data_IF_706354567887
#
_entry.id   IF_706354567887
#
_cell.length_a   1.000
_cell.length_b   1.000
_cell.length_c   1.000
_cell.angle_alpha   90.00
_cell.angle_beta   90.00
_cell.angle_gamma   90.00
#
_symmetry.space_group_name_H-M   'P 1'
#
loop_
_entity.id
_entity.type
_entity.pdbx_description
1 polymer ?
#
# COMPACT_ATOMS: atom_id res chain seq x y z
N UNK A 1 3.10 34.02 7.89
CA UNK A 1 4.49 33.43 8.64
C UNK A 1 4.90 34.38 7.60
N UNK A 2 4.43 34.13 6.46
CA UNK A 2 5.10 35.47 5.24
C UNK A 2 5.08 37.28 5.76
N UNK A 3 3.81 37.31 5.79
CA UNK A 3 3.92 38.43 6.56
C UNK A 3 4.43 39.39 7.43
N UNK A 4 4.91 38.16 8.27
CA UNK A 4 5.82 38.28 9.84
C UNK A 4 7.25 38.57 9.11
N UNK A 5 7.50 37.93 8.28
CA UNK A 5 8.88 37.69 7.72
C UNK A 5 9.26 38.86 6.94
N UNK A 6 8.38 39.29 5.84
CA UNK A 6 8.21 40.26 5.46
C UNK A 6 8.85 41.87 5.97
N UNK A 7 7.86 41.80 7.10
CA UNK A 7 7.85 42.86 8.37
C UNK A 7 9.02 43.02 9.05
N UNK A 8 9.83 41.69 9.29
CA UNK A 8 11.10 41.71 10.05
C UNK A 8 12.07 41.82 9.16
N UNK A 9 12.58 41.26 7.78
CA UNK A 9 13.36 41.55 7.19
C UNK A 9 13.28 43.28 5.78
N UNK A 10 12.10 43.07 6.02
CA UNK A 10 11.87 44.58 5.25
C UNK A 10 12.49 44.55 3.97
N UNK A 11 12.37 43.77 2.47
CA UNK A 11 12.85 43.40 1.84
C UNK A 11 11.69 43.77 0.84
N UNK A 12 11.71 44.65 0.13
CA UNK A 12 11.16 45.08 -1.05
C UNK A 12 11.61 44.97 -2.61
N UNK A 13 10.91 44.57 -3.46
CA UNK A 13 11.22 44.71 -4.87
C UNK A 13 11.79 43.21 -5.55
N UNK A 14 13.34 43.12 -5.61
CA UNK A 14 13.57 42.37 -6.46
C UNK A 14 13.73 40.96 -5.70
N UNK A 15 13.76 40.72 -4.07
CA UNK A 15 14.08 39.65 -3.19
C UNK A 15 12.96 39.65 -2.35
N UNK A 16 11.59 39.81 -2.64
CA UNK A 16 10.52 39.57 -2.61
C UNK A 16 10.35 38.20 -2.27
N UNK A 17 10.51 37.68 -3.19
CA UNK A 17 10.40 35.84 -3.24
C UNK A 17 10.94 35.07 -1.99
N UNK A 18 12.33 35.65 -1.24
CA UNK A 18 12.96 35.21 -0.47
C UNK A 18 12.05 35.38 0.96
N UNK A 19 11.04 35.63 1.25
CA UNK A 19 10.23 35.92 2.36
C UNK A 19 9.22 34.85 2.44
N UNK A 20 9.34 34.07 1.52
CA UNK A 20 8.44 32.72 1.10
C UNK A 20 8.88 31.71 1.57
N UNK A 21 10.36 31.79 1.92
CA UNK A 21 11.70 30.24 1.96
C UNK A 21 11.16 29.94 3.36
N UNK A 22 11.13 30.87 4.05
CA UNK A 22 10.06 29.97 5.60
C UNK A 22 9.21 29.07 5.51
N UNK A 23 8.27 29.49 4.68
CA UNK A 23 7.00 28.62 4.47
C UNK A 23 7.00 27.81 3.40
N UNK A 24 7.19 27.57 2.45
CA UNK A 24 8.33 26.84 1.73
C UNK A 24 8.84 25.48 2.57
N UNK A 25 9.46 26.01 3.40
CA UNK A 25 10.65 24.65 4.18
C UNK A 25 9.48 24.02 4.84
N UNK A 26 8.44 24.75 5.58
CA UNK A 26 7.49 24.16 6.40
C UNK A 26 6.79 23.13 5.40
N UNK A 27 6.70 23.70 4.51
CA UNK A 27 6.19 22.74 3.25
C UNK A 27 6.76 21.30 2.93
N UNK A 28 8.35 21.86 2.54
CA UNK A 28 9.27 20.55 2.27
C UNK A 28 8.74 19.17 3.15
N UNK A 29 8.92 19.97 4.83
CA UNK A 29 9.17 19.26 5.42
C UNK A 29 7.76 17.68 5.86
N UNK A 30 6.71 18.99 5.84
CA UNK A 30 5.51 17.97 5.67
C UNK A 30 5.75 17.61 4.40
N UNK A 31 5.96 17.16 3.42
CA UNK A 31 5.80 16.92 1.86
C UNK A 31 7.04 15.70 1.96
N UNK A 32 8.13 15.76 2.62
CA UNK A 32 9.02 15.03 3.20
C UNK A 32 9.18 14.01 4.33
N UNK A 33 7.43 13.24 4.15
CA UNK A 33 7.25 12.47 5.70
C UNK A 33 7.85 11.00 5.37
N UNK A 34 8.58 10.64 6.63
CA UNK A 34 9.46 9.76 6.24
C UNK A 34 8.66 8.53 6.17
N UNK A 35 9.08 7.55 5.05
CA UNK A 35 8.16 6.18 4.85
C UNK A 35 8.52 5.42 6.37
N UNK A 36 9.24 5.53 6.75
CA UNK A 36 9.04 4.64 7.83
C UNK A 36 8.25 5.13 9.08
N UNK A 37 7.12 5.25 9.33
CA UNK A 37 6.13 5.46 9.90
C UNK A 37 5.89 4.63 10.89
N UNK A 38 5.76 3.55 10.26
CA UNK A 38 5.63 2.12 11.02
C UNK A 38 6.51 1.83 12.73
N UNK A 39 7.54 2.37 12.51
CA UNK A 39 8.58 2.87 13.40
C UNK A 39 8.59 3.83 14.32
N UNK A 40 7.90 4.92 14.16
CA UNK A 40 7.78 5.99 14.82
C UNK A 40 7.71 7.22 14.20
N UNK A 41 7.56 8.43 14.45
CA UNK A 41 7.81 9.80 13.83
C UNK A 41 9.41 10.07 14.55
N UNK A 42 10.20 10.22 13.47
CA UNK A 42 11.49 10.40 13.24
C UNK A 42 12.01 11.78 12.47
N UNK A 43 12.25 12.97 13.11
CA UNK A 43 12.98 13.81 12.07
C UNK A 43 14.06 14.18 11.45
N UNK A 44 14.74 12.61 11.63
CA UNK A 44 15.44 11.78 10.55
C UNK A 44 16.61 13.63 10.88
N UNK A 45 17.27 13.23 9.68
CA UNK A 45 18.18 14.64 9.08
C UNK A 45 17.52 16.08 9.32
N UNK A 46 16.10 16.49 9.24
CA UNK A 46 15.60 17.40 9.07
C UNK A 46 16.04 18.11 10.42
N UNK A 47 16.66 17.78 11.69
CA UNK A 47 16.77 18.02 12.59
C UNK A 47 18.19 19.07 12.40
N UNK A 48 18.69 18.49 11.51
CA UNK A 48 20.04 19.51 11.16
C UNK A 48 19.97 20.39 10.01
N UNK A 49 18.78 19.94 8.88
CA UNK A 49 19.52 20.44 7.73
C UNK A 49 18.12 21.93 8.47
N UNK A 50 17.17 21.90 8.85
CA UNK A 50 16.40 23.19 9.19
C UNK A 50 17.58 24.32 9.33
N UNK A 51 17.60 23.81 10.59
CA UNK A 51 18.76 25.24 11.34
C UNK A 51 19.95 25.76 10.12
N UNK A 52 20.18 24.33 9.38
CA UNK A 52 21.51 24.68 8.66
C UNK A 52 20.99 26.21 7.46
N UNK A 53 19.65 25.75 6.99
CA UNK A 53 18.91 26.55 5.70
C UNK A 53 18.68 27.41 6.39
N UNK A 54 17.96 27.47 7.32
CA UNK A 54 17.48 29.32 7.80
C UNK A 54 18.74 30.06 8.07
N UNK A 55 20.10 29.46 8.62
CA UNK A 55 21.06 30.39 8.54
C UNK A 55 21.53 30.76 7.66
N UNK A 56 21.46 29.78 6.41
CA UNK A 56 22.07 30.35 5.20
C UNK A 56 20.90 31.25 4.36
N UNK A 57 19.69 31.01 4.74
CA UNK A 57 18.83 31.83 4.38
C UNK A 57 18.60 33.21 4.69
N UNK A 58 18.93 33.43 6.18
CA UNK A 58 19.36 34.73 6.91
C UNK A 58 20.86 35.24 6.24
N UNK A 59 21.65 34.53 5.69
CA UNK A 59 23.06 34.66 5.59
C UNK A 59 22.34 35.69 4.08
N UNK A 60 21.89 35.30 3.02
CA UNK A 60 21.26 35.51 1.77
C UNK A 60 20.46 36.46 1.72
N UNK A 61 19.45 36.05 2.72
CA UNK A 61 18.47 37.46 3.15
C UNK A 61 19.27 38.90 3.64
N UNK A 62 20.18 38.67 4.38
CA UNK A 62 21.74 39.82 4.53
C UNK A 62 22.23 40.32 3.13
N UNK A 63 22.73 39.76 2.54
CA UNK A 63 23.05 40.06 1.27
C UNK A 63 22.41 41.02 0.31
N UNK A 64 20.78 40.15 0.10
CA UNK A 64 20.04 40.57 -0.75
C UNK A 64 19.46 41.87 0.08
N UNK A 65 19.51 42.15 1.07
CA UNK A 65 19.17 43.36 1.44
C UNK A 65 20.18 44.53 1.40
N UNK A 66 21.53 44.11 1.22
CA UNK A 66 22.84 45.09 1.12
C UNK A 66 22.88 45.59 -0.04
N UNK A 67 22.51 44.54 -1.21
CA UNK A 67 22.46 44.68 -2.96
C UNK A 67 21.12 45.81 -2.62
N UNK A 68 19.92 45.71 -2.57
CA UNK A 68 19.19 46.46 -2.61
C UNK A 68 19.73 48.19 -2.07
N UNK A 69 20.30 48.88 -1.27
CA UNK A 69 20.93 49.65 -0.99
C UNK A 69 22.02 50.43 -2.30
N UNK A 70 22.49 49.22 -3.09
CA UNK A 70 23.65 49.86 -4.51
C UNK A 70 22.75 49.96 -4.88
N UNK A 71 21.81 49.05 -5.87
CA UNK A 71 21.18 49.93 -6.99
C UNK A 71 19.76 50.76 -6.72
N UNK A 72 19.70 51.76 -6.62
CA UNK A 72 18.50 52.59 -6.70
C UNK A 72 17.73 52.13 -7.79
N UNK A 73 16.40 51.62 -7.68
CA UNK A 73 16.02 50.92 -8.74
C UNK A 73 15.20 52.17 -9.82
N UNK A 74 16.28 51.99 -10.98
CA UNK A 74 14.57 52.63 -11.96
C UNK A 74 14.36 51.77 -12.15
N UNK A 75 12.76 52.24 -11.90
CA UNK A 75 11.35 51.60 -12.24
C UNK A 75 10.77 51.49 -13.42
N UNK A 76 11.35 50.50 -14.23
CA UNK A 76 10.84 49.85 -15.23
C UNK A 76 9.31 49.49 -14.98
N UNK A 77 8.36 50.17 -14.91
CA UNK A 77 6.83 49.40 -14.86
C UNK A 77 6.23 48.70 -15.93
N UNK A 78 6.69 47.57 -15.43
CA UNK A 78 5.50 46.45 -16.49
C UNK A 78 5.56 44.85 -16.20
N UNK A 79 5.33 44.16 -16.64
CA UNK A 79 5.18 42.60 -16.80
C UNK A 79 7.12 42.22 -17.55
N UNK A 80 7.44 42.71 -17.84
CA UNK A 80 8.75 42.77 -18.44
C UNK A 80 10.00 43.44 -17.21
N UNK A 81 9.69 43.79 -16.25
CA UNK A 81 10.38 44.50 -15.45
C UNK A 81 11.51 43.71 -14.70
N UNK A 82 12.95 43.89 -14.70
CA UNK A 82 13.97 42.81 -14.12
C UNK A 82 13.45 42.26 -12.48
N UNK A 83 12.74 43.08 -11.98
CA UNK A 83 12.31 42.86 -11.00
C UNK A 83 11.22 41.23 -10.48
N UNK A 84 10.39 41.70 -11.59
CA UNK A 84 9.41 40.53 -11.68
C UNK A 84 9.98 39.48 -12.14
N UNK A 85 11.00 38.99 -13.42
CA UNK A 85 12.04 37.88 -13.62
C UNK A 85 12.83 37.29 -12.40
N UNK A 86 13.27 38.59 -11.72
CA UNK A 86 14.10 37.96 -10.43
C UNK A 86 13.45 37.06 -9.22
N UNK A 87 12.34 37.87 -9.01
CA UNK A 87 11.39 37.20 -8.16
C UNK A 87 10.90 35.96 -8.60
N UNK A 88 10.25 35.62 -10.19
CA UNK A 88 9.74 34.43 -10.74
C UNK A 88 11.07 33.35 -10.69
N UNK A 89 12.29 33.89 -11.13
CA UNK A 89 13.29 32.86 -11.23
C UNK A 89 13.76 32.44 -9.41
N UNK A 90 13.35 33.07 -8.50
CA UNK A 90 13.66 32.51 -7.05
C UNK A 90 12.31 31.61 -6.73
N UNK A 91 11.30 32.06 -7.22
CA UNK A 91 10.33 31.19 -7.04
C UNK A 91 10.17 29.89 -7.29
N UNK A 92 10.70 30.02 -9.08
CA UNK A 92 10.75 28.92 -10.01
C UNK A 92 12.31 27.87 -8.97
N UNK A 93 12.76 28.25 -8.48
CA UNK A 93 13.99 27.31 -7.78
C UNK A 93 13.64 27.23 -6.35
N UNK A 94 12.62 27.63 -6.14
CA UNK A 94 12.29 27.07 -4.32
C UNK A 94 11.24 25.89 -5.01
N UNK A 95 10.57 26.36 -5.71
CA UNK A 95 9.34 25.68 -5.82
C UNK A 95 10.31 23.77 -6.43
N UNK A 96 11.42 23.69 -7.49
CA UNK A 96 11.80 23.05 -7.76
C UNK A 96 12.67 22.53 -6.83
N UNK A 97 13.11 23.24 -5.70
CA UNK A 97 13.91 22.09 -4.07
C UNK A 97 12.82 21.41 -3.27
N UNK A 98 11.87 22.01 -3.29
CA UNK A 98 10.84 21.46 -2.56
C UNK A 98 10.35 20.19 -3.71
N UNK A 99 10.15 20.23 -4.87
CA UNK A 99 9.85 19.13 -5.66
C UNK A 99 10.63 17.86 -5.44
N UNK A 100 12.05 18.48 -5.56
CA UNK A 100 12.90 17.34 -5.52
C UNK A 100 13.82 16.63 -3.99
N UNK A 101 12.50 17.35 -2.77
CA UNK A 101 12.87 17.09 -1.13
C UNK A 101 11.62 16.04 -0.71
N UNK A 102 10.89 16.35 -1.89
CA UNK A 102 8.93 15.87 -1.58
C UNK A 102 9.08 14.05 -1.73
N UNK A 103 8.71 13.70 -0.77
CA UNK A 103 8.72 11.95 -0.71
C UNK A 103 8.33 11.31 -2.11
N UNK A 104 8.57 10.83 -2.90
CA UNK A 104 7.96 10.16 -4.32
C UNK A 104 8.03 8.75 -4.12
N UNK A 105 8.25 8.04 -2.65
CA UNK A 105 7.30 6.85 -3.17
C UNK A 105 5.99 6.41 -2.94
N UNK A 106 6.31 6.04 -4.38
CA UNK A 106 4.12 5.72 -4.80
C UNK A 106 3.43 5.08 -3.49
N UNK A 107 4.31 3.93 -3.09
CA UNK A 107 3.72 3.19 -2.03
C UNK A 107 2.64 3.76 -0.73
N UNK A 108 3.89 4.85 -0.14
CA UNK A 108 3.26 5.82 0.58
C UNK A 108 2.07 6.95 0.04
N UNK A 109 2.11 7.20 -1.23
CA UNK A 109 0.89 7.88 -2.39
C UNK A 109 -0.25 7.58 -1.76
N UNK A 110 0.05 5.68 -2.03
CA UNK A 110 -1.39 4.82 -2.36
C UNK A 110 -1.57 4.28 -0.93
N UNK A 111 -0.87 4.18 -0.13
CA UNK A 111 -1.46 4.18 1.03
C UNK A 111 -2.10 5.36 2.13
N UNK A 112 -1.68 6.37 2.08
CA UNK A 112 -3.02 7.66 2.09
C UNK A 112 -3.48 7.85 1.58
N UNK A 113 -3.72 7.71 0.35
CA UNK A 113 -5.04 7.71 -0.52
C UNK A 113 -6.20 7.02 -0.13
N UNK A 114 -5.51 5.69 -0.24
CA UNK A 114 -6.52 4.55 0.39
C UNK A 114 -6.87 4.74 1.33
N UNK A 115 -6.22 4.83 2.81
CA UNK A 115 -6.67 5.35 3.85
C UNK A 115 -8.03 6.58 4.21
N UNK A 116 -7.68 7.38 2.99
CA UNK A 116 -8.32 8.85 3.37
C UNK A 116 -10.26 7.82 2.78
N UNK A 117 -9.62 7.10 1.29
CA UNK A 117 -11.22 6.45 1.22
C UNK A 117 -11.79 5.13 2.20
N UNK A 118 -11.09 4.62 2.48
CA UNK A 118 -11.74 3.63 4.23
C UNK A 118 -12.42 4.55 5.03
N UNK A 119 -11.68 5.94 5.60
CA UNK A 119 -12.42 6.51 6.21
C UNK A 119 -13.94 7.21 5.44
N UNK A 120 -13.82 7.45 4.47
CA UNK A 120 -15.00 7.84 3.54
C UNK A 120 -15.91 6.76 3.42
N UNK A 121 -15.40 5.57 3.31
CA UNK A 121 -16.50 4.30 3.39
C UNK A 121 -16.35 3.91 1.96
N UNK A 122 -15.44 4.70 0.91
CA UNK A 122 -15.77 4.72 -0.80
C UNK A 122 -14.48 3.38 -1.16
N UNK A 123 -14.66 2.00 -0.57
CA UNK A 123 -14.24 0.73 -0.91
C UNK A 123 -13.63 0.91 -2.39
N UNK A 124 -15.18 0.75 -3.18
CA UNK A 124 -14.14 0.55 -4.42
C UNK A 124 -13.14 1.17 -5.25
N UNK A 125 -13.40 2.62 -4.92
CA UNK A 125 -12.01 3.87 -4.45
C UNK A 125 -10.92 3.38 -4.63
N UNK A 126 -10.43 2.48 -3.43
CA UNK A 126 -9.57 2.30 -2.35
C UNK A 126 -9.26 1.21 -2.66
N UNK A 127 -10.16 0.30 -3.10
CA UNK A 127 -9.39 -1.04 -4.50
C UNK A 127 -8.58 -0.53 -5.40
N UNK A 128 -9.32 0.53 -6.74
CA UNK A 128 -8.57 0.63 -7.67
C UNK A 128 -7.17 1.71 -7.37
N UNK A 129 -6.97 2.13 -6.05
CA UNK A 129 -5.87 3.12 -6.06
C UNK A 129 -4.73 2.04 -6.17
N UNK A 130 -3.23 2.07 -7.07
CA UNK A 130 -2.67 1.02 -7.38
C UNK A 130 -2.98 -0.40 -7.55
N UNK A 131 -3.99 -0.31 -8.44
CA UNK A 131 -4.36 -1.71 -8.67
C UNK A 131 -3.29 -2.40 -9.42
N UNK A 132 -2.86 -1.73 -10.59
CA UNK A 132 -2.06 -1.38 -11.89
C UNK A 132 -0.71 -1.79 -11.20
N UNK A 133 -0.04 -1.27 -9.92
CA UNK A 133 1.32 -1.67 -9.68
C UNK A 133 1.95 -2.59 -9.02
N UNK A 134 2.64 -3.16 -9.00
CA UNK A 134 3.40 -3.97 -8.77
C UNK A 134 3.58 -3.62 -7.12
N UNK A 135 4.64 -2.35 -6.97
CA UNK A 135 4.60 -1.62 -5.63
C UNK A 135 3.80 -2.09 -4.33
N UNK A 136 4.27 -2.40 -3.44
CA UNK A 136 3.23 -2.89 -2.05
C UNK A 136 4.17 -2.65 -1.14
N UNK A 137 3.52 -3.10 0.22
CA UNK A 137 4.32 -2.79 1.76
C UNK A 137 3.24 -3.91 2.32
N UNK A 138 3.35 -3.88 3.50
CA UNK A 138 2.71 -4.59 4.50
C UNK A 138 1.17 -3.61 4.92
N UNK A 139 1.56 -2.54 4.86
CA UNK A 139 0.60 -1.66 5.23
C UNK A 139 -0.31 -1.48 3.87
N UNK A 140 0.09 -1.28 2.79
CA UNK A 140 -0.75 -1.10 2.10
C UNK A 140 -1.59 -2.81 1.61
N UNK A 141 -0.99 -3.64 2.07
CA UNK A 141 -1.42 -5.32 2.01
C UNK A 141 -2.94 -5.01 3.20
N UNK A 142 -2.70 -4.54 4.50
CA UNK A 142 -3.70 -4.28 5.16
C UNK A 142 -4.84 -3.83 4.51
N UNK A 143 -4.41 -2.63 4.34
CA UNK A 143 -5.65 -1.66 3.85
C UNK A 143 -6.55 -2.55 2.83
N UNK A 144 -6.19 -2.81 1.33
CA UNK A 144 -6.34 -3.70 1.17
C UNK A 144 -7.26 -4.74 1.07
N UNK A 145 -6.55 -5.69 2.03
CA UNK A 145 -7.49 -6.77 2.80
C UNK A 145 -8.33 -6.04 3.72
N UNK A 146 -8.52 -4.73 4.49
CA UNK A 146 -9.72 -4.16 5.20
C UNK A 146 -10.87 -3.61 3.78
N UNK A 147 -10.51 -3.03 2.92
CA UNK A 147 -11.33 -2.76 1.76
C UNK A 147 -11.99 -4.18 1.43
N UNK A 148 -11.77 -5.09 1.11
CA UNK A 148 -12.25 -6.37 0.47
C UNK A 148 -12.98 -6.78 1.47
N UNK A 149 -12.63 -7.11 3.25
CA UNK A 149 -13.64 -7.60 4.20
C UNK A 149 -14.82 -6.80 4.13
N UNK A 150 -14.59 -5.41 3.84
CA UNK A 150 -16.06 -4.30 4.35
C UNK A 150 -17.02 -5.10 3.24
N UNK A 151 -16.51 -4.94 1.70
CA UNK A 151 -17.24 -5.53 0.39
C UNK A 151 -17.65 -7.02 0.77
N UNK A 152 -16.83 -7.80 1.11
CA UNK A 152 -17.28 -9.40 1.78
C UNK A 152 -16.92 -9.94 0.00
N UNK A 153 -15.44 -9.32 0.12
CA UNK A 153 -15.10 -9.93 -1.15
C UNK A 153 -13.53 -10.34 -1.04
N UNK A 154 -13.08 -10.69 -0.14
CA UNK A 154 -11.74 -11.12 0.39
C UNK A 154 -11.32 -12.46 0.10
N UNK A 155 -12.17 -13.52 0.19
CA UNK A 155 -11.95 -14.71 -0.24
C UNK A 155 -11.64 -14.99 -1.94
N UNK A 156 -12.65 -13.76 -2.69
CA UNK A 156 -12.32 -13.73 -4.05
C UNK A 156 -11.36 -12.95 -4.73
N UNK A 157 -10.62 -12.17 -4.16
CA UNK A 157 -9.98 -11.18 -4.68
C UNK A 157 -8.65 -10.75 -4.61
N UNK A 158 -8.28 -11.58 -2.86
CA UNK A 158 -7.47 -11.18 -2.34
C UNK A 158 -5.99 -11.31 -3.29
N UNK A 159 -5.56 -12.07 -4.17
CA UNK A 159 -4.46 -12.69 -4.70
C UNK A 159 -4.52 -12.35 -5.75
N UNK A 160 -5.46 -11.07 -6.34
CA UNK A 160 -5.03 -10.17 -7.49
C UNK A 160 -4.54 -9.35 -6.81
N UNK A 161 -4.23 -8.76 -6.17
CA UNK A 161 -3.14 -8.01 -5.63
C UNK A 161 -2.08 -8.38 -5.36
N UNK A 162 -0.86 -7.80 -5.33
CA UNK A 162 0.62 -7.83 -4.55
C UNK A 162 0.58 -7.53 -3.41
N UNK A 163 0.95 -9.13 -2.18
CA UNK A 163 0.91 -9.17 -1.19
C UNK A 163 2.50 -9.19 -0.48
N UNK A 164 2.43 -8.71 0.72
CA UNK A 164 3.31 -8.56 1.61
C UNK A 164 3.28 -8.44 2.59
N UNK A 165 4.20 -9.08 4.01
CA UNK A 165 3.65 -9.39 5.34
C UNK A 165 2.96 -10.45 6.08
N UNK A 166 2.60 -11.52 5.10
CA UNK A 166 1.62 -13.10 6.01
C UNK A 166 1.03 -12.52 6.40
N UNK A 167 0.41 -13.12 7.21
CA UNK A 167 -1.07 -12.93 7.93
C UNK A 167 -0.53 -12.23 9.20
N UNK A 168 0.15 -11.49 9.45
CA UNK A 168 0.95 -10.65 10.32
C UNK A 168 0.25 -8.98 9.75
N UNK A 169 0.64 -9.08 8.18
CA UNK A 169 -0.35 -7.47 7.84
C UNK A 169 -1.77 -7.62 7.81
N UNK A 170 -2.19 -8.72 8.19
CA UNK A 170 -3.63 -8.65 8.27
C UNK A 170 -3.84 -7.85 9.61
N UNK A 171 -3.23 -7.97 10.99
CA UNK A 171 -3.50 -6.59 12.14
C UNK A 171 -3.41 -5.54 12.31
N UNK A 172 -4.27 -4.58 12.84
CA UNK A 172 -4.45 -3.39 12.44
C UNK A 172 -3.39 -3.03 13.75
N UNK A 173 -2.61 -2.01 13.35
CA UNK A 173 -1.61 -1.60 14.31
C UNK A 173 -0.75 -2.68 15.32
N UNK A 174 -0.57 -3.69 14.76
CA UNK A 174 0.10 -4.83 15.16
C UNK A 174 1.88 -3.74 14.83
N UNK A 175 2.79 -4.85 15.38
CA UNK A 175 4.47 -4.46 15.50
C UNK A 175 4.74 -3.93 14.35
N UNK A 176 4.05 -4.28 13.22
CA UNK A 176 5.37 -4.05 11.69
C UNK A 176 4.09 -3.38 11.07
N UNK A 177 2.69 -2.63 11.41
CA UNK A 177 1.86 -2.17 10.63
C UNK A 177 1.23 -1.22 11.71
N UNK A 178 1.13 0.01 11.02
CA UNK A 178 0.25 1.57 11.88
C UNK A 178 -0.92 1.94 10.79
N UNK A 179 -1.83 2.19 11.21
CA UNK A 179 -2.74 3.51 9.76
C UNK A 179 -2.60 4.42 10.90
N UNK A 180 -2.47 5.33 9.82
CA UNK A 180 -1.88 6.71 9.93
C UNK A 180 -3.40 7.69 10.44
N UNK A 181 -4.25 7.34 9.53
CA UNK A 181 -5.69 8.41 9.37
C UNK A 181 -7.04 7.53 10.15
N UNK A 182 -6.94 6.33 10.14
CA UNK A 182 -7.85 5.21 10.56
C UNK A 182 -7.30 4.97 12.07
N UNK A 183 -8.35 4.83 12.74
CA UNK A 183 -8.17 4.73 14.37
C UNK A 183 -9.75 3.69 14.84
N UNK A 184 -10.36 3.45 13.94
CA UNK A 184 -11.85 3.10 14.55
C UNK A 184 -11.59 1.43 14.57
N UNK A 185 -12.11 1.51 15.60
CA UNK A 185 -12.86 0.24 16.51
C UNK A 185 -13.43 -0.80 15.87
N UNK A 186 -14.24 -0.17 14.53
CA UNK A 186 -14.74 -1.20 13.73
C UNK A 186 -14.25 -2.30 13.22
N UNK A 187 -12.95 -1.42 12.76
CA UNK A 187 -12.17 -2.65 12.46
C UNK A 187 -11.45 -3.65 12.94
N UNK A 188 -11.27 -3.57 14.16
CA UNK A 188 -10.95 -4.85 15.35
C UNK A 188 -12.02 -5.59 15.54
N UNK A 189 -13.59 -5.00 14.88
CA UNK A 189 -14.55 -5.86 14.79
C UNK A 189 -14.62 -6.50 13.92
N UNK A 190 -14.80 -6.08 12.53
CA UNK A 190 -15.05 -6.90 11.21
C UNK A 190 -13.35 -8.58 11.45
N UNK A 191 -11.89 -7.68 12.52
CA UNK A 191 -10.90 -8.90 12.41
C UNK A 191 -11.88 -9.75 13.25
N UNK A 192 -12.38 -9.59 14.33
CA UNK A 192 -12.53 -10.69 15.27
C UNK A 192 -13.78 -11.67 14.99
N UNK A 193 -14.89 -11.08 14.09
CA UNK A 193 -16.05 -11.91 13.53
C UNK A 193 -15.90 -12.06 12.32
N UNK A 194 -14.97 -12.38 10.95
CA UNK A 194 -15.10 -13.22 9.95
C UNK A 194 -14.08 -13.89 10.05
N UNK A 195 -14.66 -15.26 9.68
CA UNK A 195 -13.87 -16.50 9.21
C UNK A 195 -12.82 -16.70 8.30
N UNK A 196 -13.55 -15.50 7.12
CA UNK A 196 -12.84 -15.19 5.67
C UNK A 196 -11.21 -14.76 6.05
N UNK A 197 -11.17 -13.30 7.06
CA UNK A 197 -9.88 -13.44 7.33
C UNK A 197 -9.26 -14.32 7.90
N UNK A 198 -9.64 -15.48 9.18
CA UNK A 198 -8.59 -16.67 9.60
C UNK A 198 -8.48 -17.67 8.52
N UNK A 199 -9.46 -17.34 7.30
CA UNK A 199 -8.98 -18.42 6.76
C UNK A 199 -8.22 -18.32 5.50
N UNK A 200 -7.49 -16.93 5.14
CA UNK A 200 -7.03 -16.25 4.26
C UNK A 200 -5.44 -15.81 5.25
N UNK A 201 -6.08 -15.82 6.02
CA UNK A 201 -4.44 -15.78 6.67
C UNK A 201 -3.80 -17.05 6.81
N UNK A 202 -4.12 -18.31 6.95
CA UNK A 202 -3.65 -19.69 7.04
C UNK A 202 -3.07 -19.77 5.15
N UNK A 203 -3.79 -19.13 4.08
CA UNK A 203 -3.15 -18.59 2.73
C UNK A 203 -1.97 -17.94 3.08
N UNK A 204 -2.16 -16.64 3.38
CA UNK A 204 -1.01 -16.01 3.54
C UNK A 204 0.12 -16.51 4.07
N UNK A 205 0.21 -17.34 5.18
CA UNK A 205 1.56 -17.86 5.77
C UNK A 205 1.54 -19.15 4.97
N UNK A 206 0.63 -19.85 3.74
CA UNK A 206 1.41 -20.75 3.29
C UNK A 206 0.98 -22.29 3.57
N UNK A 207 0.26 -21.68 4.65
CA UNK A 207 -0.20 -23.14 5.95
C UNK A 207 -1.20 -23.91 4.88
N UNK A 208 -1.19 -24.57 4.06
CA UNK A 208 -2.04 -25.08 3.26
C UNK A 208 -3.04 -26.37 4.63
N UNK A 209 -2.45 -26.86 5.70
CA UNK A 209 -2.78 -27.71 6.61
C UNK A 209 -3.61 -27.47 7.32
N UNK A 210 -3.39 -26.14 7.77
CA UNK A 210 -4.60 -25.48 8.81
C UNK A 210 -5.56 -24.90 7.99
N UNK A 211 -5.38 -24.66 7.06
CA UNK A 211 -6.46 -23.52 6.03
C UNK A 211 -7.42 -24.94 6.03
N UNK A 212 -6.72 -26.29 5.46
CA UNK A 212 -7.60 -27.66 5.27
C UNK A 212 -8.61 -28.39 6.51
N UNK A 213 -7.80 -27.79 7.35
CA UNK A 213 -9.07 -28.34 8.92
C UNK A 213 -9.90 -27.24 9.04
N UNK A 214 -9.33 -26.06 9.08
CA UNK A 214 -10.48 -24.70 9.35
C UNK A 214 -11.92 -24.77 8.30
N UNK A 215 -11.31 -24.65 7.40
CA UNK A 215 -12.38 -24.74 6.00
C UNK A 215 -13.12 -25.90 6.08
N UNK A 216 -12.99 -27.16 6.49
CA UNK A 216 -13.68 -28.80 6.71
C UNK A 216 -14.47 -28.54 7.75
N UNK A 217 -14.14 -28.14 9.20
CA UNK A 217 -14.90 -27.35 10.20
C UNK A 217 -16.11 -26.57 10.05
N UNK A 218 -15.45 -25.36 9.33
CA UNK A 218 -16.58 -23.94 9.15
C UNK A 218 -17.52 -24.57 8.10
N UNK A 219 -17.08 -25.19 6.96
CA UNK A 219 -18.05 -25.18 5.86
C UNK A 219 -18.59 -26.62 5.99
N UNK A 220 -18.47 -27.42 6.68
CA UNK A 220 -18.93 -28.98 7.25
C UNK A 220 -19.08 -30.06 5.92
N UNK A 221 -17.36 -29.89 5.51
CA UNK A 221 -17.20 -30.83 4.19
C UNK A 221 -16.53 -31.97 4.51
N UNK A 222 -16.77 -32.11 5.92
CA UNK A 222 -15.88 -33.61 6.68
C UNK A 222 -17.06 -35.15 6.09
N UNK A 223 -18.16 -34.92 5.38
CA UNK A 223 -18.53 -36.03 4.79
C UNK A 223 -18.24 -37.51 4.00
N UNK A 224 -17.12 -37.19 3.20
CA UNK A 224 -16.65 -37.04 2.25
C UNK A 224 -15.53 -38.72 2.36
N UNK A 225 -15.34 -38.53 3.65
CA UNK A 225 -14.26 -39.61 4.01
C UNK A 225 -14.19 -41.23 4.15
N UNK A 226 -15.68 -41.08 5.32
CA UNK A 226 -15.82 -42.46 5.67
C UNK A 226 -16.91 -43.31 4.78
N UNK A 227 -16.59 -42.90 3.61
CA UNK A 227 -17.59 -43.99 2.39
C UNK A 227 -17.18 -44.78 1.67
N UNK A 228 -16.15 -45.41 2.80
CA UNK A 228 -15.72 -46.79 1.76
C UNK A 228 -16.50 -47.76 1.75
N UNK A 229 -17.91 -47.76 3.05
CA UNK A 229 -18.59 -49.03 2.48
C UNK A 229 -19.62 -48.63 2.49
N UNK A 230 -20.55 -48.18 1.13
CA UNK A 230 -22.01 -48.77 1.03
C UNK A 230 -22.01 -48.46 -0.83
N UNK A 231 -22.43 -49.83 -1.28
CA UNK A 231 -22.78 -49.45 -2.82
C UNK A 231 -23.98 -49.20 -3.04
N UNK A 232 -24.63 -48.07 -3.36
CA UNK A 232 -25.77 -47.43 -3.80
C UNK A 232 -26.22 -46.51 -3.44
N UNK A 233 -25.53 -45.06 -3.61
CA UNK A 233 -27.10 -43.53 -3.47
C UNK A 233 -25.92 -42.73 -4.90
N UNK A 234 -26.46 -43.28 -6.10
CA UNK A 234 -26.54 -42.34 -7.11
C UNK A 234 -26.80 -40.57 -7.07
N UNK A 235 -26.94 -40.00 -5.57
CA UNK A 235 -27.99 -38.82 -5.49
C UNK A 235 -26.80 -37.97 -4.66
N UNK A 236 -25.40 -38.83 -4.41
CA UNK A 236 -24.66 -37.54 -3.66
C UNK A 236 -23.88 -36.93 -4.60
N UNK A 237 -23.74 -36.75 -5.85
CA UNK A 237 -22.64 -35.79 -6.83
C UNK A 237 -23.41 -34.85 -7.03
N UNK A 238 -25.09 -34.46 -6.90
CA UNK A 238 -25.50 -33.05 -6.96
C UNK A 238 -25.14 -32.46 -5.81
N UNK A 239 -25.46 -32.97 -4.92
CA UNK A 239 -25.21 -31.76 -3.43
C UNK A 239 -23.72 -31.48 -3.10
N UNK A 240 -22.43 -32.55 -3.72
CA UNK A 240 -21.47 -31.87 -3.85
C UNK A 240 -21.16 -30.89 -4.63
N UNK A 241 -21.43 -31.31 -5.80
CA UNK A 241 -21.12 -29.83 -6.80
C UNK A 241 -22.18 -29.02 -6.65
N UNK A 242 -23.30 -28.27 -5.72
CA UNK A 242 -23.65 -27.63 -5.15
C UNK A 242 -23.26 -27.00 -4.31
N UNK A 243 -22.69 -27.33 -3.04
CA UNK A 243 -21.29 -27.19 -2.44
C UNK A 243 -20.50 -26.76 -2.88
N UNK A 244 -19.72 -27.08 -4.11
CA UNK A 244 -18.37 -26.89 -4.63
C UNK A 244 -18.47 -25.73 -5.10
N UNK A 245 -19.87 -25.15 -5.87
CA UNK A 245 -19.75 -24.16 -6.68
C UNK A 245 -20.33 -22.64 -5.63
N UNK A 246 -20.33 -23.16 -4.29
CA UNK A 246 -20.80 -21.90 -3.66
C UNK A 246 -19.44 -21.66 -2.75
N UNK A 247 -18.30 -22.33 -2.87
CA UNK A 247 -17.31 -22.22 -2.16
C UNK A 247 -16.38 -20.76 -2.88
N UNK A 248 -15.76 -19.26 -2.27
CA UNK A 248 -15.30 -18.50 -2.80
C UNK A 248 -13.97 -19.36 -4.08
N UNK A 249 -13.50 -18.36 -5.27
CA UNK A 249 -12.47 -18.94 -5.74
C UNK A 249 -11.28 -19.24 -5.23
N UNK A 250 -10.60 -18.61 -4.15
CA UNK A 250 -9.66 -18.87 -3.97
C UNK A 250 -9.20 -20.06 -2.70
N UNK A 251 -10.67 -20.76 -1.99
CA UNK A 251 -10.60 -21.52 -1.03
C UNK A 251 -10.47 -22.66 -2.03
N UNK A 252 -11.20 -22.75 -3.20
CA UNK A 252 -11.37 -23.71 -4.36
C UNK A 252 -9.90 -24.04 -4.77
N UNK A 253 -9.10 -23.44 -5.41
CA UNK A 253 -7.78 -23.39 -5.68
C UNK A 253 -6.89 -23.81 -4.63
N UNK A 254 -6.72 -23.65 -3.17
CA UNK A 254 -6.48 -23.91 -1.96
C UNK A 254 -7.13 -25.35 -1.86
N UNK A 255 -7.92 -25.39 -1.58
CA UNK A 255 -8.14 -27.05 -1.61
C UNK A 255 -7.85 -28.11 -2.42
N UNK A 256 -7.51 -27.88 -4.33
CA UNK A 256 -7.29 -28.75 -4.98
C UNK A 256 -5.77 -28.59 -4.62
N UNK A 257 -5.32 -27.70 -4.88
CA UNK A 257 -3.79 -27.73 -4.41
C UNK A 257 -3.43 -28.39 -2.94
N UNK A 258 -4.55 -28.65 -1.69
CA UNK A 258 -4.20 -29.55 -1.01
C UNK A 258 -4.08 -30.90 -1.18
N UNK A 259 -5.22 -30.89 -1.93
CA UNK A 259 -5.79 -32.67 -2.63
C UNK A 259 -4.64 -33.08 -3.47
N UNK A 260 -4.32 -32.26 -4.58
CA UNK A 260 -2.91 -32.89 -5.23
C UNK A 260 -1.27 -32.74 -4.36
N UNK A 261 -1.21 -32.27 -3.31
CA UNK A 261 0.12 -32.34 -2.77
C UNK A 261 0.10 -33.06 -1.66
N UNK A 262 -0.74 -33.69 -1.25
CA UNK A 262 -0.80 -34.75 -0.10
C UNK A 262 -1.18 -35.90 -0.28
N UNK A 263 -0.74 -36.93 0.08
CA UNK A 263 -0.67 -38.58 -0.09
C UNK A 263 -2.01 -38.39 0.85
N UNK A 264 -2.40 -38.50 1.60
CA UNK A 264 -3.47 -38.45 2.56
C UNK A 264 -4.30 -37.15 2.96
N UNK A 265 -4.67 -36.93 2.14
CA UNK A 265 -5.94 -35.42 2.35
C UNK A 265 -6.83 -35.89 3.39
N UNK A 266 -6.86 -35.20 4.46
CA UNK A 266 -8.40 -35.20 4.96
C UNK A 266 -9.69 -34.61 4.33
N UNK A 267 -9.16 -34.01 3.01
CA UNK A 267 -10.53 -33.94 2.34
C UNK A 267 -10.07 -33.73 0.95
N UNK A 268 -11.00 -34.64 0.00
CA UNK A 268 -10.11 -34.32 -1.53
C UNK A 268 -11.35 -33.56 -2.23
N UNK A 269 -11.13 -32.46 -3.02
CA UNK A 269 -11.87 -31.94 -3.39
C UNK A 269 -11.21 -31.52 -4.82
N UNK A 270 -12.41 -31.82 -5.77
CA UNK A 270 -12.24 -31.75 -7.41
C UNK A 270 -13.06 -31.01 -8.00
N UNK A 271 -12.41 -30.28 -9.39
CA UNK A 271 -12.88 -29.23 -9.76
C UNK A 271 -12.64 -29.50 -11.25
N UNK A 272 -13.69 -29.78 -12.81
CA UNK A 272 -12.91 -30.37 -13.41
C UNK A 272 -12.18 -28.99 -14.35
N UNK A 273 -12.24 -27.66 -13.99
CA UNK A 273 -11.54 -26.62 -14.77
C UNK A 273 -10.48 -26.44 -13.64
N UNK A 274 -10.30 -26.35 -12.69
CA UNK A 274 -8.81 -26.19 -11.91
C UNK A 274 -7.85 -27.54 -11.77
N UNK A 275 -8.79 -28.75 -11.70
CA UNK A 275 -7.75 -29.64 -11.72
C UNK A 275 -7.06 -29.96 -13.25
N UNK A 276 -7.87 -29.27 -14.50
CA UNK A 276 -6.89 -29.42 -15.30
C UNK A 276 -6.01 -28.04 -15.63
N UNK A 277 -6.09 -27.16 -15.01
CA UNK A 277 -5.38 -25.88 -14.53
C UNK A 277 -3.99 -26.36 -13.85
N UNK A 278 -4.16 -26.96 -12.86
CA UNK A 278 -3.12 -27.49 -12.18
C UNK A 278 -2.30 -28.78 -12.67
N UNK A 279 -2.53 -29.98 -13.42
CA UNK A 279 -1.75 -30.28 -14.41
C UNK A 279 -0.97 -29.77 -15.49
N UNK A 280 -1.69 -28.29 -16.28
CA UNK A 280 -0.69 -27.71 -16.61
C UNK A 280 -0.17 -26.67 -16.45
N UNK A 281 0.06 -26.39 -14.92
CA UNK A 281 1.12 -26.06 -13.98
C UNK A 281 2.10 -26.96 -13.87
N UNK A 282 1.90 -27.62 -13.48
CA UNK A 282 3.25 -28.73 -13.36
C UNK A 282 3.57 -29.08 -14.41
N UNK A 283 3.32 -29.38 -15.55
CA UNK A 283 3.72 -29.42 -16.97
C UNK A 283 5.30 -28.22 -17.15
N UNK A 284 4.45 -27.49 -17.10
CA UNK A 284 5.31 -26.21 -17.07
C UNK A 284 6.28 -25.98 -15.97
N UNK A 285 6.01 -26.00 -15.04
CA UNK A 285 7.30 -26.49 -14.14
C UNK A 285 8.42 -27.71 -14.25
N UNK A 286 8.16 -28.47 -14.67
CA UNK A 286 8.48 -29.76 -15.21
C UNK A 286 9.87 -29.21 -16.40
N UNK A 287 8.89 -28.52 -17.50
CA UNK A 287 9.69 -27.92 -18.65
C UNK A 287 10.78 -27.21 -18.30
N UNK A 288 9.88 -26.05 -17.60
CA UNK A 288 11.15 -25.01 -16.51
C UNK A 288 12.57 -25.64 -16.01
N UNK A 289 12.07 -26.34 -14.83
CA UNK A 289 12.83 -27.24 -14.38
C UNK A 289 14.51 -27.60 -14.92
N UNK A 290 13.70 -28.60 -16.43
CA UNK A 290 14.24 -29.60 -17.12
C UNK A 290 15.06 -28.40 -18.42
N UNK A 291 14.37 -27.08 -18.41
CA UNK A 291 15.55 -26.19 -19.14
C UNK A 291 16.45 -25.41 -18.56
N UNK A 292 16.42 -25.45 -17.40
CA UNK A 292 17.70 -25.26 -16.31
C UNK A 292 18.22 -25.81 -16.15
N UNK A 293 17.84 -26.99 -15.86
CA UNK A 293 19.69 -28.28 -16.46
C UNK A 293 20.18 -28.75 -17.34
N UNK A 294 19.39 -27.94 -18.42
CA UNK A 294 20.58 -27.84 -19.73
C UNK A 294 21.31 -26.69 -19.86
N UNK A 295 21.08 -25.90 -18.89
CA UNK A 295 21.43 -24.22 -18.99
C UNK A 295 22.74 -24.55 -18.05
N UNK A 296 22.88 -25.18 -17.49
CA UNK A 296 23.79 -25.28 -16.28
C UNK A 296 24.86 -26.76 -16.54
N UNK A 297 25.06 -27.12 -17.27
CA UNK A 297 25.83 -28.39 -18.28
C UNK A 297 26.59 -27.66 -19.47
#
# INVERSE_FOLDING_TARGET
LQLLVMRLLSLQTMFHALTYFPSLLILTIITDVSPNLDQGFSFGAWLWVVPLLLVIWLFLSWIAKAWEVYEPLRFSHGFFSRAVWMNLAQFCCMFVLVGLTANSNEVFHYRMSIERCLVNHDYDKALTIGEKSLATDSSLTMLRIYALAAKKQLPERLFEYPLMGGSAAMKPNGTSVKMLLYTDNKLRLLHKSNTDILLCSYLLDRNIDAFAKAIVKIYNLSDTSNSSNVSNTINNTSTQNSITRSLPKHYREALILYTHLRSNPIVVFHDDILDVDYRDYQEMERKYANSQERQTM
#
